data_IF_614835546750
#
_entry.id   IF_614835546750
#
_cell.length_a   1.000
_cell.length_b   1.000
_cell.length_c   1.000
_cell.angle_alpha   90.00
_cell.angle_beta   90.00
_cell.angle_gamma   90.00
#
_symmetry.space_group_name_H-M   'P 1'
#
loop_
_entity.id
_entity.type
_entity.pdbx_description
1 polymer ?
#
# COMPACT_ATOMS: atom_id res chain seq x y z
N UNK A 1 -2.38 -10.82 14.80
CA UNK A 1 -1.48 -10.76 13.52
C UNK A 1 -2.08 -9.49 12.53
N UNK A 2 -1.60 -8.60 12.22
CA UNK A 2 -1.47 -7.23 11.84
C UNK A 2 -1.46 -7.50 10.28
N UNK A 3 -2.65 -6.24 9.61
CA UNK A 3 -2.76 -6.25 8.83
C UNK A 3 -2.92 -4.67 8.49
N UNK A 4 -1.63 -4.07 8.17
CA UNK A 4 -1.60 -2.28 7.83
C UNK A 4 -1.66 -2.41 6.48
N UNK A 5 -2.69 -0.84 6.14
CA UNK A 5 -2.66 -0.11 4.59
C UNK A 5 -2.06 0.77 4.64
N UNK A 6 -1.30 1.05 3.71
CA UNK A 6 -0.48 2.34 3.80
C UNK A 6 -0.52 2.41 2.11
N UNK A 7 -1.57 3.79 2.24
CA UNK A 7 -1.75 4.40 0.64
C UNK A 7 -0.17 5.01 0.40
N UNK A 8 0.06 5.09 -0.86
CA UNK A 8 0.90 5.49 -1.55
C UNK A 8 1.21 7.18 -1.49
N UNK A 9 2.26 7.37 -1.15
CA UNK A 9 1.72 9.39 -1.13
C UNK A 9 1.46 10.40 -2.53
N UNK A 10 1.92 11.47 -2.57
CA UNK A 10 1.46 11.97 -3.84
C UNK A 10 1.67 12.28 -4.60
N UNK A 11 1.32 11.83 -5.82
CA UNK A 11 2.04 11.66 -6.95
C UNK A 11 1.71 12.99 -8.19
N UNK A 12 2.62 12.99 -8.82
CA UNK A 12 2.22 13.86 -9.74
C UNK A 12 0.78 13.31 -10.90
N UNK A 13 0.12 13.97 -11.32
CA UNK A 13 -0.91 14.04 -12.62
C UNK A 13 -0.26 15.03 -13.59
N UNK A 14 -0.55 14.25 -14.98
CA UNK A 14 0.51 14.43 -16.05
C UNK A 14 -0.31 13.81 -16.96
N UNK A 15 -0.91 14.97 -17.84
CA UNK A 15 -1.24 13.91 -18.75
C UNK A 15 -0.33 13.75 -19.80
N UNK A 16 -0.59 12.42 -20.55
CA UNK A 16 0.22 12.26 -21.18
C UNK A 16 1.02 10.85 -20.52
N UNK A 17 1.01 11.01 -19.04
CA UNK A 17 1.99 9.97 -18.59
C UNK A 17 1.34 9.25 -18.40
N UNK A 18 1.59 7.56 -18.66
CA UNK A 18 0.92 6.18 -18.78
C UNK A 18 0.85 6.34 -16.98
N UNK A 19 -0.38 6.14 -16.09
CA UNK A 19 0.03 5.62 -15.09
C UNK A 19 0.25 5.18 -13.96
N UNK A 20 0.77 3.83 -14.27
CA UNK A 20 2.20 2.85 -14.03
C UNK A 20 3.00 4.28 -13.60
N UNK A 21 3.72 4.91 -14.29
CA UNK A 21 5.29 5.93 -14.88
C UNK A 21 4.91 7.05 -13.81
N UNK A 22 3.56 7.19 -13.32
CA UNK A 22 3.43 8.55 -12.40
C UNK A 22 4.31 8.05 -11.16
N UNK A 23 5.36 9.26 -11.06
CA UNK A 23 6.13 9.61 -9.63
C UNK A 23 5.53 10.17 -8.61
N UNK A 24 6.17 10.01 -7.44
CA UNK A 24 6.04 10.86 -6.30
C UNK A 24 6.63 12.46 -6.57
N UNK A 25 5.52 13.30 -6.30
CA UNK A 25 5.99 14.97 -6.11
C UNK A 25 6.69 14.79 -4.91
N UNK A 26 7.46 15.88 -4.80
CA UNK A 26 8.73 16.62 -3.65
C UNK A 26 7.91 16.22 -2.49
N UNK A 27 6.47 17.09 -2.20
CA UNK A 27 5.89 16.85 -1.14
C UNK A 27 5.49 15.22 -1.21
N UNK A 28 4.97 14.64 -1.81
CA UNK A 28 4.89 12.99 -1.61
C UNK A 28 6.02 12.44 -1.15
N UNK A 29 7.10 12.69 -1.60
CA UNK A 29 8.24 11.93 -1.10
C UNK A 29 8.65 12.26 0.57
N UNK A 30 8.39 13.91 0.99
CA UNK A 30 8.54 13.88 2.19
C UNK A 30 6.93 13.36 2.98
N UNK A 31 5.98 13.32 2.43
CA UNK A 31 5.33 12.07 3.34
C UNK A 31 5.74 10.68 3.50
N UNK A 32 6.32 10.14 2.01
CA UNK A 32 6.68 8.79 2.47
C UNK A 32 7.55 8.73 3.49
N UNK A 33 8.17 9.40 3.54
CA UNK A 33 9.72 9.33 4.31
C UNK A 33 9.39 10.14 6.06
N UNK A 34 8.46 10.71 6.08
CA UNK A 34 7.78 11.10 7.26
C UNK A 34 7.23 9.79 7.95
N UNK A 35 6.31 9.33 6.77
CA UNK A 35 5.49 7.87 7.08
C UNK A 35 6.16 6.68 7.80
N UNK A 36 7.48 6.41 6.69
CA UNK A 36 8.26 5.42 7.02
C UNK A 36 8.73 5.58 8.39
N UNK A 37 9.21 6.45 8.54
CA UNK A 37 9.80 6.66 10.14
C UNK A 37 9.13 6.20 10.93
N UNK A 38 7.27 6.72 11.13
CA UNK A 38 6.74 6.50 11.94
C UNK A 38 6.60 5.02 12.31
N UNK A 39 6.50 4.58 10.77
CA UNK A 39 5.72 2.94 10.78
C UNK A 39 7.15 2.27 11.20
N UNK A 40 8.57 2.14 10.73
CA UNK A 40 9.29 1.80 11.41
C UNK A 40 9.82 1.45 13.27
N UNK A 41 9.23 2.59 13.40
CA UNK A 41 9.42 2.24 14.96
C UNK A 41 7.99 1.58 15.75
N UNK A 42 7.30 1.50 14.85
CA UNK A 42 5.89 0.65 15.10
C UNK A 42 5.91 -0.76 14.85
N UNK A 43 6.42 -0.78 13.55
CA UNK A 43 6.07 -2.42 13.27
C UNK A 43 7.33 -3.46 13.21
N UNK A 44 6.80 -4.99 13.22
CA UNK A 44 7.72 -5.96 13.76
C UNK A 44 8.91 -6.05 12.51
N UNK A 45 10.13 -6.39 13.06
CA UNK A 45 10.95 -6.53 11.47
C UNK A 45 10.70 -7.60 11.09
N UNK A 46 9.57 -8.89 11.22
CA UNK A 46 9.29 -10.28 10.32
C UNK A 46 7.99 -9.35 9.76
N UNK A 47 7.68 -7.78 9.44
CA UNK A 47 6.91 -7.31 8.54
C UNK A 47 7.06 -7.85 7.72
N UNK A 48 6.02 -8.55 6.73
CA UNK A 48 5.94 -8.78 5.42
C UNK A 48 5.54 -7.58 4.81
N UNK A 49 6.37 -6.69 3.54
CA UNK A 49 5.62 -5.68 2.54
C UNK A 49 5.48 -5.85 1.57
N UNK A 50 4.33 -5.67 1.05
CA UNK A 50 3.72 -6.56 -0.12
C UNK A 50 3.51 -4.80 -0.96
N UNK A 51 3.97 -4.69 -2.26
CA UNK A 51 4.31 -3.40 -2.72
C UNK A 51 3.30 -3.26 -4.32
N UNK A 52 2.31 -2.57 -4.84
CA UNK A 52 2.23 -2.53 -6.41
C UNK A 52 3.43 -2.17 -7.08
N UNK A 53 3.09 -2.70 -8.41
CA UNK A 53 4.27 -2.25 -9.38
C UNK A 53 4.17 -0.59 -9.72
N UNK A 54 2.81 0.16 -9.54
CA UNK A 54 3.18 1.25 -9.72
C UNK A 54 4.21 2.74 -9.07
N UNK A 55 4.98 3.23 -9.72
CA UNK A 55 5.98 3.71 -9.40
C UNK A 55 5.92 4.28 -7.98
N UNK A 56 4.79 5.16 -8.41
CA UNK A 56 4.49 6.19 -6.84
C UNK A 56 4.30 4.81 -6.02
N UNK A 57 3.90 3.36 -5.79
CA UNK A 57 3.86 2.82 -4.29
C UNK A 57 5.45 2.18 -3.90
N UNK A 58 6.51 2.30 -5.63
CA UNK A 58 7.72 1.46 -5.42
C UNK A 58 8.35 2.88 -4.39
N UNK A 59 8.17 4.09 -5.35
CA UNK A 59 8.85 4.93 -4.11
C UNK A 59 8.84 5.09 -3.00
N UNK A 60 7.09 4.63 -2.91
CA UNK A 60 6.82 5.30 -1.23
C UNK A 60 7.34 3.98 -0.36
N UNK A 61 7.30 2.78 -0.74
CA UNK A 61 7.76 1.81 -0.09
C UNK A 61 9.01 1.83 0.21
N UNK A 62 10.33 2.25 -0.68
CA UNK A 62 11.61 2.55 -0.34
C UNK A 62 12.13 3.20 0.72
N UNK A 63 11.03 4.36 0.87
CA UNK A 63 11.25 5.14 2.11
C UNK A 63 11.61 4.04 3.34
N UNK A 64 11.12 3.11 3.80
CA UNK A 64 10.54 1.89 4.80
C UNK A 64 12.60 1.65 5.12
N UNK A 65 13.15 1.51 4.02
CA UNK A 65 14.45 1.01 3.91
C UNK A 65 14.52 -0.12 3.99
N UNK A 66 13.36 -1.26 4.01
CA UNK A 66 13.34 -3.05 3.95
C UNK A 66 13.32 -3.40 2.60
N UNK A 67 13.42 -4.33 2.80
CA UNK A 67 13.12 -5.65 1.60
C UNK A 67 11.46 -5.13 1.74
N UNK A 68 11.26 -5.60 0.17
CA UNK A 68 9.71 -5.49 -0.25
C UNK A 68 9.55 -6.64 -1.26
N UNK A 69 8.30 -7.11 -1.70
CA UNK A 69 7.91 -7.83 -2.63
C UNK A 69 6.84 -7.05 -3.44
N UNK A 70 7.03 -7.16 -4.87
CA UNK A 70 6.14 -6.25 -5.81
C UNK A 70 5.44 -7.09 -6.55
N UNK A 71 3.88 -7.00 -5.86
CA UNK A 71 2.83 -7.93 -6.39
C UNK A 71 1.89 -7.22 -7.10
N UNK A 72 1.78 -8.31 -8.80
CA UNK A 72 1.24 -7.79 -9.95
C UNK A 72 -0.36 -7.42 -9.17
N UNK A 73 -0.73 -8.08 -8.25
CA UNK A 73 -1.94 -8.94 -8.58
C UNK A 73 -2.72 -7.69 -7.24
N UNK A 74 -1.41 -6.47 -6.98
CA UNK A 74 -2.07 -5.45 -6.17
C UNK A 74 -2.24 -4.22 -7.10
N UNK A 75 -2.13 -4.20 -8.15
CA UNK A 75 -2.02 -3.06 -9.23
C UNK A 75 -2.89 -1.95 -9.40
N UNK A 76 -3.46 -0.79 -9.14
CA UNK A 76 -4.20 -0.31 -9.58
C UNK A 76 -5.87 -1.21 -10.07
N UNK A 77 -6.22 -0.47 -9.87
CA UNK A 77 -8.02 -0.75 -10.27
C UNK A 77 -7.92 -2.72 -9.24
N UNK A 78 -7.13 -3.14 -8.71
CA UNK A 78 -7.23 -4.65 -7.78
C UNK A 78 -8.47 -4.38 -7.39
N UNK A 79 -9.15 -5.54 -6.68
CA UNK A 79 -10.05 -5.80 -5.94
C UNK A 79 -9.80 -6.08 -4.72
N UNK A 80 -10.88 -6.05 -3.99
CA UNK A 80 -10.29 -6.15 -2.19
C UNK A 80 -9.58 -7.87 -1.83
N UNK A 81 -10.52 -9.02 -2.87
CA UNK A 81 -9.97 -9.97 -2.21
C UNK A 81 -8.42 -10.05 -2.90
N UNK A 82 -8.12 -9.59 -4.26
CA UNK A 82 -6.92 -9.92 -4.51
C UNK A 82 -5.53 -9.29 -3.50
N UNK A 83 -6.11 -8.15 -2.67
CA UNK A 83 -5.04 -7.53 -1.41
C UNK A 83 -4.99 -8.90 -0.38
N UNK A 84 -6.23 -9.45 -0.46
CA UNK A 84 -6.26 -10.48 1.24
C UNK A 84 -5.35 -11.96 0.92
N UNK A 85 -5.68 -11.93 -0.27
CA UNK A 85 -5.11 -13.38 -0.94
C UNK A 85 -3.72 -13.02 -0.68
N UNK A 86 -3.27 -12.25 -1.44
CA UNK A 86 -1.30 -11.53 -1.43
C UNK A 86 -1.13 -11.53 -0.22
N UNK A 87 -1.81 -10.95 0.50
CA UNK A 87 -1.71 -11.02 2.32
C UNK A 87 -1.66 -12.24 2.93
N UNK A 88 -2.32 -13.37 2.13
CA UNK A 88 -2.47 -14.41 2.89
C UNK A 88 -3.42 -14.28 4.43
N UNK A 89 -4.36 -13.04 4.49
CA UNK A 89 -5.09 -13.43 5.42
C UNK A 89 -6.48 -13.92 5.21
N UNK A 90 -6.86 -14.52 6.42
CA UNK A 90 -5.88 -14.24 7.71
C UNK A 90 -5.07 -15.05 8.26
N UNK A 91 -4.99 -15.95 7.23
CA UNK A 91 -3.44 -17.30 7.78
C UNK A 91 -2.38 -17.00 7.80
N UNK A 92 -2.12 -15.68 7.52
CA UNK A 92 -0.12 -15.25 8.03
C UNK A 92 0.41 -15.24 8.74
N UNK A 93 1.21 -15.85 9.21
CA UNK A 93 2.25 -16.08 10.54
C UNK A 93 2.25 -14.79 11.14
N UNK A 94 3.08 -13.85 10.15
CA UNK A 94 3.70 -12.44 10.24
C UNK A 94 2.80 -11.34 9.86
N UNK A 95 2.96 -10.43 10.80
CA UNK A 95 2.42 -8.78 9.93
C UNK A 95 2.57 -8.58 8.52
N UNK A 96 1.68 -7.76 7.41
CA UNK A 96 1.68 -7.55 6.62
C UNK A 96 1.32 -6.70 6.18
N UNK A 97 2.28 -5.41 5.83
CA UNK A 97 1.92 -4.26 5.35
C UNK A 97 2.03 -4.33 3.79
N UNK A 98 0.67 -3.72 3.04
CA UNK A 98 0.53 -3.59 2.05
C UNK A 98 0.56 -1.97 1.56
N UNK A 99 1.01 -1.59 0.50
CA UNK A 99 1.21 -0.13 0.18
C UNK A 99 0.58 -0.65 -1.56
N UNK A 100 -0.57 0.05 -1.54
CA UNK A 100 -1.22 0.39 -2.84
C UNK A 100 -2.29 1.69 -2.54
N UNK A 101 -3.37 1.36 -3.79
CA UNK A 101 -3.96 2.61 -4.13
C UNK A 101 -5.62 2.77 -3.41
N UNK A 102 -6.22 3.81 -3.08
CA UNK A 102 -7.33 4.25 -3.68
C UNK A 102 -8.20 3.45 -4.83
N UNK A 103 -9.67 3.06 -4.84
CA UNK A 103 -10.56 3.08 -3.41
C UNK A 103 -9.88 1.11 -3.32
N UNK A 104 -9.21 0.84 -3.49
CA UNK A 104 -9.05 -0.87 -3.06
C UNK A 104 -8.11 -1.10 -1.62
N UNK A 105 -8.26 0.04 -0.99
CA UNK A 105 -7.54 -0.08 -0.13
C UNK A 105 -8.33 0.24 1.38
N UNK A 106 -9.42 1.39 1.13
CA UNK A 106 -10.53 1.53 1.57
C UNK A 106 -11.86 0.45 1.71
N UNK A 107 -11.57 -0.42 0.18
CA UNK A 107 -12.64 -1.41 0.24
C UNK A 107 -12.01 -2.74 1.23
N UNK A 108 -10.76 -2.82 1.54
CA UNK A 108 -10.64 -3.79 2.10
C UNK A 108 -10.56 -3.79 3.48
N UNK A 109 -10.25 -2.31 4.30
CA UNK A 109 -11.33 -1.65 5.48
C UNK A 109 -12.37 -2.08 5.75
N UNK A 110 -13.46 -1.51 5.02
CA UNK A 110 -14.82 -1.87 5.26
C UNK A 110 -15.04 -2.99 4.88
N UNK A 111 -14.38 -4.31 4.15
CA UNK A 111 -14.91 -5.64 4.02
C UNK A 111 -14.40 -6.50 5.46
N UNK A 112 -13.23 -6.31 6.05
CA UNK A 112 -12.71 -6.61 7.39
C UNK A 112 -14.14 -6.14 8.50
N UNK A 113 -14.08 -4.70 8.59
CA UNK A 113 -14.62 -4.35 9.67
C UNK A 113 -15.98 -4.17 9.43
N UNK A 114 -16.59 -4.35 8.06
CA UNK A 114 -18.03 -3.91 8.45
C UNK A 114 -18.84 -4.96 7.82
N UNK A 115 -17.86 -6.36 7.08
CA UNK A 115 -18.56 -7.20 6.32
C UNK A 115 -18.66 -7.17 5.08
N UNK A 116 -18.96 -5.84 4.05
CA UNK A 116 -19.18 -5.45 2.63
C UNK A 116 -18.00 -4.71 2.41
N UNK A 117 -17.68 -4.73 1.51
CA UNK A 117 -16.92 -3.74 0.68
C UNK A 117 -17.62 -2.29 0.39
N UNK A 118 -16.43 -1.36 0.89
CA UNK A 118 -17.12 -0.04 0.92
C UNK A 118 -16.37 1.06 0.50
N UNK A 119 -16.10 1.81 -0.22
CA UNK A 119 -15.08 3.26 -0.50
C UNK A 119 -14.31 3.73 0.03
N UNK A 120 -13.92 3.32 1.31
CA UNK A 120 -13.73 4.18 2.80
C UNK A 120 -12.47 5.04 2.25
N UNK A 121 -12.06 5.79 2.47
CA UNK A 121 -10.97 6.99 2.52
C UNK A 121 -9.21 6.29 3.21
N UNK A 122 -8.58 5.92 2.97
CA UNK A 122 -7.52 5.75 3.90
C UNK A 122 -6.62 6.59 3.32
N UNK A 123 -6.06 7.35 4.42
CA UNK A 123 -4.89 8.47 4.50
C UNK A 123 -3.50 8.18 5.02
#
# INVERSE_FOLDING_TARGET
>A
MDLILWRHAEAVEREGLPDLERMLTSKGERQAARMADWLNQRIAHSTRVLVSPALRCQQTAKALGRKFRTVEAIAPDAGPAAVLAAARWPESSEPVLVVGHQPTLGLVASLLLAGTPQPWSVK
#
